data_IF_909729443599
#
_entry.id   IF_909729443599
#
_cell.length_a   1.000
_cell.length_b   1.000
_cell.length_c   1.000
_cell.angle_alpha   90.00
_cell.angle_beta   90.00
_cell.angle_gamma   90.00
#
_symmetry.space_group_name_H-M   'P 1'
#
loop_
_entity.id
_entity.type
_entity.pdbx_description
1 polymer ?
#
# COMPACT_ATOMS: atom_id res chain seq x y z
N UNK A 1 -22.49 10.24 19.60
CA UNK A 1 -21.86 8.90 19.78
C UNK A 1 -22.31 7.66 18.82
N UNK A 2 -23.29 7.58 18.37
CA UNK A 2 -23.74 6.29 17.33
C UNK A 2 -22.59 6.21 16.37
N UNK A 3 -22.55 7.74 15.44
CA UNK A 3 -22.05 8.11 14.25
C UNK A 3 -20.71 8.14 14.41
N UNK A 4 -19.80 8.83 15.67
CA UNK A 4 -18.60 8.73 15.77
C UNK A 4 -17.79 7.33 16.38
N UNK A 5 -18.40 6.52 16.83
CA UNK A 5 -17.74 5.17 16.69
C UNK A 5 -17.78 4.59 14.89
N UNK A 6 -18.73 4.74 14.33
CA UNK A 6 -18.91 3.91 13.13
C UNK A 6 -18.12 4.72 12.24
N UNK A 7 -17.55 5.93 12.49
CA UNK A 7 -16.41 6.18 11.99
C UNK A 7 -14.58 6.01 12.49
N UNK A 8 -14.63 5.45 13.92
CA UNK A 8 -13.73 5.37 14.27
C UNK A 8 -13.53 3.48 14.16
N UNK A 9 -14.66 3.13 13.37
CA UNK A 9 -14.50 1.81 13.02
C UNK A 9 -13.85 1.29 11.71
N UNK A 10 -14.45 2.51 10.65
CA UNK A 10 -14.18 2.64 9.51
C UNK A 10 -12.38 3.03 9.35
N UNK A 11 -12.50 3.80 9.65
CA UNK A 11 -10.52 4.20 10.16
C UNK A 11 -9.65 3.37 10.82
N UNK A 12 -10.24 2.54 11.49
CA UNK A 12 -9.19 1.43 12.09
C UNK A 12 -9.00 0.13 11.30
N UNK A 13 -10.07 -0.10 10.19
CA UNK A 13 -9.99 -1.57 9.35
C UNK A 13 -9.27 -0.73 8.22
N UNK A 14 -9.27 0.32 7.23
CA UNK A 14 -8.25 1.22 6.66
C UNK A 14 -6.64 1.09 6.96
N UNK A 15 -6.93 1.30 8.47
CA UNK A 15 -5.61 1.34 8.87
C UNK A 15 -4.62 0.55 8.71
N UNK A 16 -5.65 -0.60 9.34
CA UNK A 16 -5.28 -2.45 8.99
C UNK A 16 -5.17 -2.38 8.15
N UNK A 17 -5.72 -2.49 6.74
CA UNK A 17 -5.51 -2.68 5.54
C UNK A 17 -4.53 -2.19 4.86
N UNK A 18 -4.20 -0.55 5.44
CA UNK A 18 -3.16 -0.51 4.55
C UNK A 18 -2.06 -0.65 5.10
N UNK A 19 -1.83 -0.93 6.54
CA UNK A 19 -0.41 -1.54 7.29
C UNK A 19 -0.18 -3.23 6.74
N UNK A 20 -1.26 -3.67 6.50
CA UNK A 20 -1.31 -5.18 5.70
C UNK A 20 -0.67 -4.94 4.43
N UNK A 21 -0.93 -3.85 3.86
CA UNK A 21 -0.93 -3.59 2.59
C UNK A 21 1.44 -3.45 2.56
N UNK A 22 1.00 -2.56 3.42
CA UNK A 22 2.87 -2.48 3.35
C UNK A 22 3.51 -3.47 3.89
N UNK A 23 3.30 -4.71 4.90
CA UNK A 23 3.86 -5.43 5.38
C UNK A 23 3.78 -6.78 4.34
N UNK A 24 3.25 -6.81 3.09
CA UNK A 24 2.51 -7.61 2.07
C UNK A 24 4.00 -6.75 0.61
N UNK A 25 4.22 -5.26 0.56
CA UNK A 25 4.84 -5.10 -0.55
C UNK A 25 6.37 -5.41 0.40
N UNK A 26 6.75 -5.37 1.64
CA UNK A 26 8.05 -5.29 2.53
C UNK A 26 8.81 -6.91 2.39
N UNK A 27 7.29 -7.79 1.98
CA UNK A 27 8.02 -8.94 1.63
C UNK A 27 8.17 -9.34 0.57
N UNK A 28 7.07 -9.00 -0.30
CA UNK A 28 7.45 -8.76 -2.02
C UNK A 28 8.74 -8.27 -2.45
N UNK A 29 8.67 -7.15 -1.93
CA UNK A 29 10.38 -6.64 -2.14
C UNK A 29 11.41 -7.24 -1.82
N UNK A 30 11.63 -7.68 -0.62
CA UNK A 30 12.59 -8.49 -0.31
C UNK A 30 12.81 -9.92 -1.16
N UNK A 31 11.70 -10.25 -1.49
CA UNK A 31 11.83 -11.26 -2.78
C UNK A 31 12.76 -10.95 -4.12
N UNK A 32 11.81 -9.63 -4.33
CA UNK A 32 12.05 -9.62 -5.78
C UNK A 32 13.70 -9.13 -5.82
N UNK A 33 14.28 -8.46 -4.35
CA UNK A 33 15.64 -8.01 -4.78
C UNK A 33 16.72 -9.06 -4.17
N UNK A 34 16.35 -9.05 -2.34
CA UNK A 34 17.72 -10.23 -2.14
C UNK A 34 17.02 -11.92 -2.34
N UNK A 35 16.51 -11.69 -2.82
CA UNK A 35 15.52 -13.34 -2.83
C UNK A 35 16.39 -13.79 -5.01
N UNK A 36 16.58 -12.91 -5.44
CA UNK A 36 16.95 -12.83 -6.36
C UNK A 36 18.03 -12.78 -7.22
N UNK A 37 19.32 -12.81 -6.18
CA UNK A 37 20.69 -12.00 -6.32
C UNK A 37 21.27 -12.98 -6.84
N UNK A 38 21.02 -14.40 -6.41
CA UNK A 38 21.93 -15.67 -6.72
C UNK A 38 21.44 -15.63 -8.19
N UNK A 39 20.46 -15.70 -8.66
CA UNK A 39 20.27 -15.65 -10.06
C UNK A 39 20.53 -15.30 -11.45
N UNK A 40 21.42 -15.70 -11.85
CA UNK A 40 21.89 -15.53 -12.93
C UNK A 40 21.17 -15.51 -14.29
N UNK A 41 20.26 -14.66 -14.49
CA UNK A 41 19.42 -13.96 -15.29
C UNK A 41 19.53 -12.43 -15.70
N UNK A 42 19.42 -12.11 -16.96
CA UNK A 42 19.79 -10.50 -17.23
C UNK A 42 18.60 -10.19 -18.14
N UNK A 43 18.46 -9.00 -17.95
CA UNK A 43 17.08 -8.28 -18.55
C UNK A 43 17.73 -6.80 -19.28
N UNK A 44 17.86 -6.75 -20.75
CA UNK A 44 18.58 -5.59 -21.20
C UNK A 44 19.95 -4.92 -20.57
N UNK A 45 20.79 -6.45 -20.27
CA UNK A 45 22.00 -6.26 -19.59
C UNK A 45 22.01 -6.00 -18.47
N UNK A 46 20.82 -5.77 -17.67
CA UNK A 46 20.77 -5.69 -16.31
C UNK A 46 20.53 -7.11 -15.44
N UNK A 47 21.34 -7.33 -14.29
CA UNK A 47 20.82 -8.14 -13.41
C UNK A 47 19.03 -8.18 -13.27
N UNK A 48 18.49 -9.31 -13.42
CA UNK A 48 17.38 -9.71 -13.15
C UNK A 48 16.46 -8.83 -11.47
N UNK A 49 17.79 -9.12 -10.40
CA UNK A 49 17.21 -8.41 -8.93
C UNK A 49 16.98 -7.10 -9.32
N UNK A 50 18.20 -6.30 -9.95
CA UNK A 50 18.09 -4.78 -10.10
C UNK A 50 16.96 -4.65 -11.06
N UNK A 51 16.57 -5.20 -12.22
CA UNK A 51 15.46 -4.67 -12.90
C UNK A 51 13.96 -4.81 -11.80
N UNK A 52 13.96 -6.25 -11.31
CA UNK A 52 12.60 -6.47 -10.55
C UNK A 52 12.56 -5.48 -9.24
N UNK A 53 14.18 -5.27 -8.56
CA UNK A 53 13.85 -3.99 -7.27
C UNK A 53 14.13 -2.62 -7.65
N UNK A 54 13.54 -2.62 -8.93
CA UNK A 54 13.35 -0.62 -9.39
C UNK A 54 12.15 -0.96 -9.93
N UNK A 55 11.93 -1.47 -11.04
CA UNK A 55 10.93 -1.12 -11.90
C UNK A 55 9.90 -2.23 -11.36
N UNK A 56 10.16 -3.50 -11.09
CA UNK A 56 8.92 -4.32 -10.73
C UNK A 56 8.72 -3.79 -8.86
N UNK A 57 9.20 -3.06 -8.33
CA UNK A 57 8.61 -2.65 -7.26
C UNK A 57 7.74 -1.10 -6.87
N UNK A 58 8.03 -0.55 -7.96
CA UNK A 58 7.43 0.23 -8.35
C UNK A 58 5.84 -0.13 -9.19
N UNK A 59 6.16 -1.36 -9.84
CA UNK A 59 4.34 -1.72 -10.36
C UNK A 59 3.87 -2.13 -9.26
N UNK A 60 4.43 -3.34 -8.33
CA UNK A 60 3.85 -3.62 -7.31
C UNK A 60 3.16 -2.64 -6.62
N UNK A 61 4.36 -1.61 -5.66
CA UNK A 61 3.60 -0.64 -4.86
C UNK A 61 2.25 0.04 -5.71
N UNK A 62 2.34 0.52 -7.32
CA UNK A 62 1.00 0.77 -7.88
C UNK A 62 -0.05 0.36 -7.81
N UNK A 63 0.09 -1.24 -8.36
CA UNK A 63 -1.11 -1.99 -7.59
C UNK A 63 -1.55 -2.22 -6.52
N UNK A 64 -0.79 -1.93 -5.34
CA UNK A 64 -1.40 -2.22 -4.23
C UNK A 64 -1.94 -0.89 -3.76
N UNK A 65 -1.46 0.61 -4.54
CA UNK A 65 -2.00 1.74 -4.21
C UNK A 65 -3.55 1.48 -5.32
N UNK A 66 -3.81 0.93 -6.24
CA UNK A 66 -4.92 0.78 -6.83
C UNK A 66 -5.84 0.05 -6.32
N UNK A 67 -5.66 -1.16 -5.77
CA UNK A 67 -6.40 -2.16 -5.00
C UNK A 67 -6.34 -1.37 -3.75
N UNK A 68 -5.69 -0.76 -3.26
CA UNK A 68 -6.83 0.21 -1.76
C UNK A 68 -7.75 1.51 -1.96
N UNK A 69 -6.97 1.87 -3.27
CA UNK A 69 -8.43 3.05 -3.69
C UNK A 69 -9.52 2.32 -4.29
N UNK A 70 -9.46 0.79 -4.89
CA UNK A 70 -10.68 0.76 -4.50
C UNK A 70 -11.27 -0.05 -3.31
N UNK A 71 -10.79 -0.50 -2.39
CA UNK A 71 -10.98 -1.35 -1.34
C UNK A 71 -11.23 -0.19 0.17
N UNK A 72 -10.98 1.06 -0.46
CA UNK A 72 -11.37 2.31 0.52
C UNK A 72 -12.89 2.45 0.77
N UNK A 73 -13.59 2.47 1.79
CA UNK A 73 -14.77 2.98 1.96
C UNK A 73 -14.96 4.50 2.05
N UNK A 74 -15.92 5.11 1.65
CA UNK A 74 -16.25 6.63 1.40
C UNK A 74 -16.10 6.63 2.85
N UNK A 75 -15.55 7.42 3.78
CA UNK A 75 -16.09 7.92 5.26
C UNK A 75 -16.59 9.38 4.78
N UNK A 76 -18.05 10.02 5.11
CA UNK A 76 -18.30 11.41 4.78
C UNK A 76 -17.43 12.05 5.86
N UNK A 77 -17.25 13.23 5.40
CA UNK A 77 -16.62 13.91 6.20
C UNK A 77 -17.49 15.20 6.78
N UNK A 78 -17.74 14.79 7.72
CA UNK A 78 -18.88 15.39 8.55
C UNK A 78 -18.20 16.74 8.35
N UNK A 79 -19.14 17.59 7.68
CA UNK A 79 -18.73 19.36 7.75
C UNK A 79 -18.85 20.03 9.16
N UNK A 80 -19.53 19.64 9.89
CA UNK A 80 -19.45 19.98 11.25
C UNK A 80 -17.93 19.86 12.36
N UNK A 81 -16.76 19.12 11.58
CA UNK A 81 -15.78 18.84 12.48
C UNK A 81 -14.38 20.19 12.37
N UNK A 82 -14.30 20.54 11.58
CA UNK A 82 -13.41 21.11 11.39
C UNK A 82 -13.22 23.07 11.33
N UNK A 83 -14.43 23.67 10.77
CA UNK A 83 -15.05 25.04 10.60
C UNK A 83 -15.28 25.52 12.29
N UNK A 84 -16.01 24.81 12.40
CA UNK A 84 -17.22 25.53 13.47
C UNK A 84 -16.94 26.25 14.93
N UNK A 85 -14.93 26.45 15.38
CA UNK A 85 -14.49 26.67 15.87
C UNK A 85 -13.60 27.73 15.68
N UNK A 86 -13.43 28.49 14.95
CA UNK A 86 -12.97 29.65 14.88
C UNK A 86 -14.04 30.76 14.85
#
# INVERSE_FOLDING_TARGET
MQDEKRAADAIAREARRTAAAGILFAVLWTVLGFGLAEVDVTVAGFPLWAVTSSVGVLAVGAVLAVYLAFAAEDVPIDERGEGAAR
#
